data_IF_441186969420
#
_entry.id   IF_441186969420
#
_cell.length_a   1.000
_cell.length_b   1.000
_cell.length_c   1.000
_cell.angle_alpha   90.00
_cell.angle_beta   90.00
_cell.angle_gamma   90.00
#
_symmetry.space_group_name_H-M   'P 1'
#
loop_
_entity.id
_entity.type
_entity.pdbx_description
1 polymer ?
#
# COMPACT_ATOMS: atom_id res chain seq x y z
N UNK A 1 13.93 4.82 -5.69
CA UNK A 1 12.55 5.20 -5.71
C UNK A 1 11.99 6.35 -4.61
N UNK A 2 12.17 7.40 -5.01
CA UNK A 2 11.79 8.44 -4.03
C UNK A 2 10.74 8.44 -3.41
N UNK A 3 10.45 8.22 -1.95
CA UNK A 3 9.65 8.71 -1.10
C UNK A 3 8.65 9.81 -1.78
N UNK A 4 7.41 9.73 -1.63
CA UNK A 4 6.26 10.46 -2.34
C UNK A 4 5.23 10.46 -1.58
N UNK A 5 4.47 11.60 -1.15
CA UNK A 5 3.06 11.61 -1.23
C UNK A 5 2.08 11.46 -2.34
N UNK A 6 1.30 10.64 -2.71
CA UNK A 6 0.88 10.71 -4.13
C UNK A 6 -0.94 11.03 -3.70
N UNK A 7 -1.33 11.57 -5.16
CA UNK A 7 -3.09 11.15 -5.38
C UNK A 7 -3.31 9.86 -5.79
N UNK A 8 -4.56 9.52 -5.99
CA UNK A 8 -4.79 8.10 -6.73
C UNK A 8 -4.43 8.14 -7.88
N UNK A 9 -4.77 9.63 -8.76
CA UNK A 9 -4.33 9.49 -9.99
C UNK A 9 -2.88 9.70 -10.50
N UNK A 10 -1.76 9.81 -9.61
CA UNK A 10 -0.70 9.68 -9.66
C UNK A 10 -0.20 8.27 -9.57
N UNK A 11 -0.88 7.64 -8.63
CA UNK A 11 -0.32 6.37 -8.18
C UNK A 11 -1.04 5.53 -9.49
N UNK A 12 -2.16 6.02 -10.26
CA UNK A 12 -2.83 4.97 -11.48
C UNK A 12 -1.75 5.23 -12.57
N UNK A 13 -0.96 6.66 -12.46
CA UNK A 13 -0.41 6.95 -13.48
C UNK A 13 1.00 6.02 -13.99
N UNK A 14 1.72 5.90 -12.41
CA UNK A 14 2.57 5.34 -12.20
C UNK A 14 2.72 4.02 -12.52
N UNK A 15 1.45 3.33 -11.86
CA UNK A 15 1.23 2.06 -11.96
C UNK A 15 1.53 1.73 -13.66
N UNK A 16 0.47 2.50 -14.21
CA UNK A 16 0.12 2.20 -16.06
C UNK A 16 1.82 2.44 -16.66
N UNK A 17 2.91 3.00 -16.18
CA UNK A 17 4.29 3.01 -16.20
C UNK A 17 5.04 1.70 -16.27
N UNK A 18 4.87 0.95 -15.22
CA UNK A 18 5.36 0.15 -14.72
C UNK A 18 5.79 0.61 -13.49
N UNK A 19 6.09 1.86 -13.24
CA UNK A 19 6.71 2.14 -11.74
C UNK A 19 6.36 1.77 -10.42
N UNK A 20 6.86 0.96 -9.81
CA UNK A 20 6.29 0.31 -8.71
C UNK A 20 7.40 0.71 -7.77
N UNK A 21 7.19 1.11 -6.63
CA UNK A 21 7.20 1.98 -5.74
C UNK A 21 7.88 0.14 -4.99
N UNK A 22 9.00 0.46 -3.82
CA UNK A 22 9.09 -1.20 -2.66
C UNK A 22 8.24 -0.93 -1.77
N UNK A 23 7.81 0.52 -0.99
CA UNK A 23 6.59 0.25 -0.13
C UNK A 23 5.75 1.60 -0.14
N UNK A 24 4.42 0.71 -0.10
CA UNK A 24 3.42 1.87 -0.13
C UNK A 24 2.45 2.03 0.85
N UNK A 25 2.13 2.79 1.64
CA UNK A 25 1.06 3.54 2.18
C UNK A 25 -0.45 3.64 1.98
N UNK A 26 -1.50 3.38 1.78
CA UNK A 26 -2.81 3.68 1.37
C UNK A 26 -3.68 3.67 2.44
N UNK A 27 -4.17 4.84 2.29
CA UNK A 27 -4.81 5.54 3.51
C UNK A 27 -6.13 6.38 3.55
N UNK A 28 -7.22 6.65 4.27
CA UNK A 28 -8.08 8.14 3.78
C UNK A 28 -9.00 7.48 3.72
N UNK A 29 -10.55 8.20 3.72
CA UNK A 29 -11.63 7.76 4.20
C UNK A 29 -12.48 6.84 2.91
N UNK A 30 -11.87 6.19 1.63
CA UNK A 30 -12.63 5.96 0.78
C UNK A 30 -11.97 4.35 0.51
N UNK A 31 -12.24 3.80 1.85
CA UNK A 31 -11.52 2.26 1.91
C UNK A 31 -11.99 1.45 0.83
N UNK A 32 -12.98 1.38 0.29
CA UNK A 32 -13.27 0.58 -0.77
C UNK A 32 -12.11 1.02 -2.14
N UNK A 33 -12.03 2.28 -2.39
CA UNK A 33 -11.12 2.71 -3.68
C UNK A 33 -9.74 2.66 -3.28
N UNK A 34 -9.43 2.37 -1.98
CA UNK A 34 -7.74 1.79 -1.15
C UNK A 34 -7.73 0.33 -1.22
N UNK A 35 -8.81 -0.35 -0.86
CA UNK A 35 -8.68 -1.83 -1.15
C UNK A 35 -8.69 -2.15 -2.41
N UNK A 36 -9.50 -1.41 -3.27
CA UNK A 36 -9.39 -1.86 -4.62
C UNK A 36 -7.67 -1.00 -5.38
N UNK A 37 -7.08 0.08 -4.76
CA UNK A 37 -5.74 0.27 -5.18
C UNK A 37 -4.65 -0.45 -4.39
N UNK A 38 -4.77 -0.98 -3.43
CA UNK A 38 -3.83 -2.44 -2.94
C UNK A 38 -3.76 -3.82 -4.17
N UNK A 39 -5.14 -4.05 -4.01
CA UNK A 39 -5.02 -5.09 -5.36
C UNK A 39 -4.41 -4.63 -6.51
N UNK A 40 -4.78 -3.69 -7.08
CA UNK A 40 -4.33 -3.04 -8.28
C UNK A 40 -3.00 -2.94 -8.04
N UNK A 41 -1.96 -2.58 -6.97
CA UNK A 41 -0.51 -2.61 -6.87
C UNK A 41 -0.20 -4.12 -7.20
N UNK A 42 -0.84 -4.63 -6.54
CA UNK A 42 -0.38 -6.42 -6.32
C UNK A 42 -0.62 -6.87 -7.76
N UNK A 43 -1.51 -7.09 -8.31
CA UNK A 43 -1.64 -6.60 -9.76
C UNK A 43 -0.59 -6.96 -10.56
N UNK A 44 -0.43 -5.35 -10.51
CA UNK A 44 0.88 -4.76 -11.59
C UNK A 44 1.87 -5.23 -11.28
N UNK A 45 2.67 -5.62 -9.59
CA UNK A 45 3.69 -6.32 -9.39
C UNK A 45 3.94 -7.80 -9.69
N UNK A 46 3.18 -8.12 -10.19
CA UNK A 46 3.16 -9.67 -11.06
C UNK A 46 3.45 -9.66 -12.56
N UNK A 47 4.69 -10.38 -13.16
CA UNK A 47 4.72 -10.39 -14.25
C UNK A 47 3.52 -11.36 -14.80
N UNK A 48 3.74 -11.96 -16.20
CA UNK A 48 2.40 -12.58 -16.89
C UNK A 48 3.45 -14.61 -16.67
N UNK A 49 3.08 -15.00 -16.05
CA UNK A 49 3.91 -16.49 -15.70
C UNK A 49 4.46 -16.49 -14.12
N UNK A 50 4.37 -15.75 -13.94
CA UNK A 50 4.95 -15.22 -12.20
C UNK A 50 3.80 -16.27 -10.91
N UNK A 51 4.71 -17.02 -9.83
CA UNK A 51 4.04 -17.85 -9.17
C UNK A 51 3.48 -17.17 -8.24
N UNK A 52 2.12 -16.36 -7.97
CA UNK A 52 1.60 -15.68 -7.00
C UNK A 52 1.33 -16.30 -5.91
N UNK A 53 0.83 -17.28 -6.10
CA UNK A 53 0.63 -18.12 -4.55
C UNK A 53 2.09 -18.19 -3.55
N UNK A 54 3.16 -18.49 -4.07
CA UNK A 54 4.21 -18.53 -3.40
C UNK A 54 4.97 -17.16 -2.84
N UNK A 55 4.25 -16.25 -3.37
CA UNK A 55 4.58 -14.83 -3.19
C UNK A 55 3.98 -13.76 -3.32
N UNK A 56 2.40 -13.93 -2.77
CA UNK A 56 1.83 -13.14 -2.22
C UNK A 56 1.61 -13.63 -0.46
N UNK A 57 1.48 -12.23 0.20
CA UNK A 57 1.54 -12.96 1.54
C UNK A 57 0.63 -11.71 2.17
N UNK A 58 -0.26 -12.25 2.72
CA UNK A 58 -1.28 -11.15 3.89
C UNK A 58 -1.19 -11.43 5.65
N UNK A 59 -0.88 -10.24 5.93
CA UNK A 59 -0.61 -10.20 7.81
C UNK A 59 -1.65 -9.03 7.84
N UNK A 60 -2.16 -9.41 9.07
CA UNK A 60 -3.29 -8.74 9.90
C UNK A 60 -2.19 -8.55 11.21
N UNK A 61 -2.19 -6.95 11.67
CA UNK A 61 -1.78 -6.57 12.67
C UNK A 61 -3.06 -6.52 13.83
N UNK A 62 -4.00 -7.06 13.76
CA UNK A 62 -5.01 -7.29 14.47
C UNK A 62 -4.51 -8.14 15.44
N UNK A 63 -5.10 -7.79 16.72
CA UNK A 63 -4.68 -9.13 17.74
C UNK A 63 -3.11 -9.56 18.24
N UNK A 64 -2.26 -9.25 16.94
CA UNK A 64 -1.03 -9.53 16.87
C UNK A 64 -0.12 -8.72 16.63
N UNK A 65 1.13 -8.92 16.88
CA UNK A 65 2.44 -8.44 16.61
C UNK A 65 2.71 -9.03 15.47
N UNK A 66 2.33 -8.94 13.99
CA UNK A 66 3.11 -9.40 13.06
C UNK A 66 3.73 -8.14 12.21
N UNK A 67 3.80 -7.16 12.80
CA UNK A 67 5.30 -6.17 11.38
C UNK A 67 6.68 -6.84 11.24
N UNK A 68 7.38 -7.32 12.42
CA UNK A 68 8.49 -8.04 12.33
C UNK A 68 8.44 -9.32 11.17
N UNK A 69 7.26 -9.90 11.33
CA UNK A 69 7.38 -11.20 10.34
C UNK A 69 6.71 -10.77 8.85
N UNK A 70 5.84 -9.50 8.69
CA UNK A 70 5.92 -8.59 7.28
C UNK A 70 6.59 -8.37 7.44
N UNK A 71 7.85 -7.98 7.62
CA UNK A 71 8.94 -7.46 7.53
C UNK A 71 10.39 -8.40 6.73
N UNK A 72 10.04 -9.14 7.78
CA UNK A 72 10.61 -10.69 7.83
C UNK A 72 10.36 -11.53 6.08
N UNK A 73 9.20 -11.74 5.81
CA UNK A 73 8.65 -11.88 4.91
C UNK A 73 9.07 -11.10 3.42
N UNK A 74 9.03 -9.99 2.89
CA UNK A 74 9.20 -9.09 2.54
C UNK A 74 10.85 -8.98 1.76
N UNK A 75 12.03 -9.30 2.93
CA UNK A 75 13.44 -10.19 2.93
C UNK A 75 13.84 -11.11 2.31
N UNK A 76 12.88 -11.85 2.28
CA UNK A 76 12.98 -13.22 1.41
C UNK A 76 12.90 -13.29 -0.03
N UNK A 77 14.12 -13.62 -0.78
CA UNK A 77 14.11 -14.40 -2.09
C UNK A 77 12.97 -14.47 -3.31
N UNK A 78 11.87 -13.84 -3.86
CA UNK A 78 10.61 -14.76 -4.73
C UNK A 78 11.15 -15.65 -5.45
N UNK A 79 9.83 -16.83 -5.09
CA UNK A 79 10.06 -18.23 -5.88
C UNK A 79 9.36 -18.10 -7.15
N UNK A 80 10.41 -18.33 -8.29
CA UNK A 80 9.69 -18.55 -9.43
C UNK A 80 8.89 -17.35 -10.27
N UNK A 81 9.07 -16.16 -9.47
CA UNK A 81 8.51 -15.16 -9.82
C UNK A 81 9.43 -13.65 -9.52
N UNK A 82 8.80 -12.66 -10.29
CA UNK A 82 9.98 -11.50 -10.39
C UNK A 82 10.00 -10.69 -9.28
N UNK A 83 8.67 -10.67 -8.42
CA UNK A 83 8.60 -10.04 -7.35
C UNK A 83 7.83 -10.72 -6.07
N UNK A 84 8.30 -10.38 -5.04
CA UNK A 84 7.00 -10.83 -3.91
C UNK A 84 6.29 -9.87 -3.65
N UNK A 85 5.08 -10.13 -2.98
CA UNK A 85 4.62 -8.78 -2.14
C UNK A 85 3.70 -9.25 -1.07
N UNK A 86 4.25 -8.18 -0.40
CA UNK A 86 3.65 -8.51 1.40
C UNK A 86 2.60 -7.25 2.00
N UNK A 87 1.07 -7.76 1.80
CA UNK A 87 0.26 -6.99 2.16
C UNK A 87 -0.20 -6.98 3.51
N UNK A 88 -0.10 -5.52 4.26
CA UNK A 88 -0.54 -5.52 5.59
C UNK A 88 -1.93 -5.19 6.03
N UNK A 89 -2.58 -5.26 6.62
CA UNK A 89 -3.97 -5.17 6.81
C UNK A 89 -3.78 -4.33 8.10
N UNK A 90 -4.98 -3.53 8.41
CA UNK A 90 -5.31 -3.32 10.06
C UNK A 90 -4.09 -1.90 10.40
N UNK A 91 -3.28 -1.77 9.59
CA UNK A 91 -2.69 -0.63 10.18
C UNK A 91 -3.50 0.57 10.48
N UNK A 92 -3.03 0.68 12.10
CA UNK A 92 -3.70 1.66 12.83
C UNK A 92 -2.75 2.83 13.42
N UNK A 93 -2.66 4.27 13.71
CA UNK A 93 -2.12 4.89 14.13
C UNK A 93 -3.08 6.28 14.28
N UNK A 94 -3.57 6.29 15.69
CA UNK A 94 -4.84 7.10 16.42
C UNK A 94 -4.75 8.25 16.64
N UNK A 95 -5.31 8.77 16.77
CA UNK A 95 -4.82 10.40 17.40
C UNK A 95 -4.50 10.65 18.84
N UNK A 96 -5.35 9.16 19.42
CA UNK A 96 -5.05 8.77 21.36
C UNK A 96 -4.09 8.24 21.78
N UNK A 97 -3.73 7.20 20.48
CA UNK A 97 -2.79 6.02 20.58
C UNK A 97 -3.80 4.96 21.37
N UNK A 98 -5.36 4.72 21.39
CA UNK A 98 -5.73 3.74 21.62
C UNK A 98 -6.20 2.85 20.38
N UNK A 99 -5.78 1.37 20.76
CA UNK A 99 -5.96 0.39 19.34
C UNK A 99 -4.41 0.41 18.39
N UNK A 100 -3.67 1.28 18.65
CA UNK A 100 -2.57 0.94 17.44
C UNK A 100 -2.43 0.15 17.39
N UNK A 101 -1.98 -0.29 15.92
CA UNK A 101 -0.96 -1.53 15.70
C UNK A 101 0.10 -1.35 15.56
N UNK A 102 0.74 0.10 14.95
CA UNK A 102 2.47 0.38 14.76
C UNK A 102 2.49 1.51 15.65
N UNK A 103 3.53 1.50 16.39
CA UNK A 103 3.65 2.35 17.70
C UNK A 103 5.32 2.59 17.34
N UNK A 104 6.06 3.43 18.49
CA UNK A 104 7.31 3.82 18.26
C UNK A 104 8.30 2.68 18.07
N UNK A 105 7.82 1.68 19.24
CA UNK A 105 8.37 0.73 19.17
C UNK A 105 9.01 -0.31 18.00
N UNK A 106 8.21 0.44 16.56
CA UNK A 106 8.64 -0.91 15.48
C UNK A 106 9.50 0.32 14.69
N UNK A 107 9.77 1.87 15.67
CA UNK A 107 10.29 2.85 14.49
C UNK A 107 11.69 1.97 13.70
N UNK A 108 12.24 1.01 14.97
CA UNK A 108 13.51 0.84 14.68
C UNK A 108 13.51 0.23 13.45
N UNK A 109 12.86 -1.22 13.70
CA UNK A 109 12.62 -2.14 12.21
C UNK A 109 12.23 -1.21 10.95
N UNK A 110 11.19 -0.68 11.16
CA UNK A 110 10.54 0.06 9.83
C UNK A 110 12.03 1.06 9.18
N UNK A 111 12.64 1.75 10.10
CA UNK A 111 13.55 2.59 9.71
C UNK A 111 15.06 1.83 8.98
N UNK A 112 14.88 0.87 9.39
CA UNK A 112 16.10 -0.36 9.34
C UNK A 112 15.66 -0.91 7.52
N UNK A 113 14.41 -1.48 7.42
CA UNK A 113 13.77 -1.57 6.09
C UNK A 113 13.57 -1.16 4.91
N UNK A 114 13.47 0.30 5.34
CA UNK A 114 12.98 1.73 4.51
C UNK A 114 14.61 2.24 4.06
N UNK A 115 15.32 2.10 4.90
CA UNK A 115 16.93 2.60 4.60
C UNK A 115 16.78 1.98 3.09
N UNK A 116 16.73 0.85 3.08
CA UNK A 116 17.55 -0.76 2.14
C UNK A 116 16.32 -1.75 2.09
N UNK A 117 15.09 -1.02 1.29
CA UNK A 117 14.27 -2.24 0.87
C UNK A 117 14.67 -3.08 -0.10
N UNK A 118 14.21 -4.29 0.23
CA UNK A 118 14.38 -5.11 -0.91
C UNK A 118 13.80 -4.94 -2.17
N UNK A 119 14.99 -5.12 -3.37
CA UNK A 119 14.96 -4.85 -4.41
C UNK A 119 13.56 -5.44 -5.07
N UNK A 120 13.23 -6.33 -5.38
CA UNK A 120 12.59 -7.65 -5.39
C UNK A 120 11.24 -8.09 -4.41
N UNK A 121 10.98 -6.92 -3.53
CA UNK A 121 9.33 -7.16 -2.82
C UNK A 121 9.05 -6.00 -3.14
N UNK A 122 7.51 -5.84 -2.69
CA UNK A 122 6.52 -4.62 -2.74
C UNK A 122 5.90 -5.08 -1.45
N UNK A 123 6.22 -4.41 -0.27
CA UNK A 123 4.91 -3.93 0.96
C UNK A 123 3.78 -2.77 0.51
N UNK A 124 2.75 -3.55 0.83
CA UNK A 124 1.53 -2.76 0.57
C UNK A 124 0.83 -2.69 2.51
N UNK A 125 0.77 -1.21 3.31
CA UNK A 125 0.26 -1.39 4.33
C UNK A 125 -0.65 -0.97 4.10
N UNK A 126 -2.11 -0.96 4.27
CA UNK A 126 -3.75 -0.61 3.71
C UNK A 126 -3.79 -0.28 5.21
N UNK A 127 -4.42 1.00 5.73
CA UNK A 127 -4.15 1.80 6.78
C UNK A 127 -5.92 2.59 7.16
N UNK A 128 -6.24 1.29 8.21
CA UNK A 128 -7.80 2.13 8.42
C UNK A 128 -7.63 3.23 9.05
N UNK A 129 -6.70 3.43 9.74
CA UNK A 129 -6.33 5.22 10.47
C UNK A 129 -5.33 5.40 10.77
N UNK A 130 -4.60 6.63 10.11
CA UNK A 130 -3.24 6.99 10.34
C UNK A 130 -3.27 8.71 10.33
N UNK A 131 -3.18 9.09 11.78
CA UNK A 131 -3.17 10.40 12.56
C UNK A 131 -1.79 10.95 11.84
N UNK A 132 -1.95 11.77 10.86
CA UNK A 132 -0.87 13.08 10.53
C UNK A 132 -0.25 13.60 11.31
N UNK A 133 -0.62 13.95 12.67
CA UNK A 133 -0.31 15.03 13.75
C UNK A 133 1.00 14.34 14.55
N UNK A 134 0.67 12.72 14.50
CA UNK A 134 1.77 11.94 15.64
C UNK A 134 2.16 11.51 14.92
N UNK A 135 3.79 11.63 15.21
CA UNK A 135 4.70 11.07 15.20
C UNK A 135 5.16 10.01 14.02
N UNK A 136 4.41 8.52 14.55
CA UNK A 136 4.30 7.35 13.84
C UNK A 136 3.69 8.02 12.50
N UNK A 137 2.21 8.46 12.35
CA UNK A 137 1.73 8.75 11.12
C UNK A 137 2.54 9.69 10.15
N UNK A 138 3.28 10.43 11.07
CA UNK A 138 4.16 11.31 9.93
C UNK A 138 5.49 10.49 8.94
N UNK A 139 5.66 9.93 9.87
CA UNK A 139 7.03 8.83 9.79
C UNK A 139 6.23 7.88 8.74
N UNK A 140 5.10 7.18 8.38
CA UNK A 140 4.90 6.21 7.70
C UNK A 140 4.30 6.99 6.62
N UNK A 141 3.99 8.29 6.53
CA UNK A 141 3.22 9.08 5.16
C UNK A 141 4.83 9.85 4.31
N UNK A 142 5.69 10.02 4.84
CA UNK A 142 6.78 10.82 4.87
C UNK A 142 7.83 10.14 4.10
N UNK A 143 7.98 8.93 4.79
CA UNK A 143 9.17 7.63 4.55
C UNK A 143 8.88 6.86 3.70
N UNK A 144 7.61 6.70 2.91
CA UNK A 144 7.10 5.67 1.82
C UNK A 144 6.29 6.76 0.89
N UNK A 145 6.14 5.43 0.16
CA UNK A 145 5.27 6.36 -1.22
C UNK A 145 3.86 5.86 -0.76
N UNK A 146 3.29 7.06 -0.11
CA UNK A 146 1.90 6.96 0.76
C UNK A 146 0.74 7.61 -0.08
N UNK A 147 -0.24 7.27 -0.32
CA UNK A 147 -1.48 7.70 -1.28
C UNK A 147 -2.66 7.72 -0.15
N UNK A 148 -3.12 8.95 -0.30
CA UNK A 148 -4.31 9.21 0.58
C UNK A 148 -5.70 9.27 -0.50
N UNK A 149 -6.59 8.62 0.09
CA UNK A 149 -8.03 8.28 -0.39
C UNK A 149 -8.81 9.24 0.12
N UNK A 150 -9.01 10.45 -0.04
CA UNK A 150 -10.30 11.16 0.21
C UNK A 150 -11.44 11.13 -0.71
N UNK A 151 -12.51 11.51 -0.08
CA UNK A 151 -13.86 11.61 -0.41
C UNK A 151 -14.05 12.32 -1.60
N UNK A 152 -14.57 12.01 -2.42
CA UNK A 152 -14.81 12.16 -4.04
C UNK A 152 -16.03 13.04 -3.84
N UNK A 153 -16.35 14.57 -4.57
CA UNK A 153 -17.15 14.86 -4.61
C UNK A 153 -18.06 14.47 -6.22
N UNK A 154 -19.04 14.79 -6.41
CA UNK A 154 -20.20 14.33 -7.80
C UNK A 154 -19.39 13.83 -8.82
N UNK A 155 -18.65 15.21 -8.96
CA UNK A 155 -17.89 15.16 -10.18
C UNK A 155 -16.93 14.22 -10.52
N UNK A 156 -16.13 14.44 -9.64
CA UNK A 156 -14.98 13.40 -9.51
C UNK A 156 -15.58 11.55 -9.39
N UNK A 157 -16.43 11.93 -8.75
CA UNK A 157 -17.13 10.02 -8.88
C UNK A 157 -17.04 9.62 -10.46
N UNK A 158 -18.57 10.52 -11.23
CA UNK A 158 -18.61 10.54 -11.80
C UNK A 158 -17.22 10.19 -13.06
N UNK A 159 -16.66 11.13 -13.30
CA UNK A 159 -15.10 10.72 -13.94
C UNK A 159 -14.44 9.07 -13.22
N UNK A 160 -14.36 9.38 -12.17
CA UNK A 160 -13.81 8.02 -12.01
C UNK A 160 -14.64 6.35 -12.34
N UNK A 161 -16.05 6.64 -12.34
CA UNK A 161 -16.66 5.83 -12.81
C UNK A 161 -16.74 5.53 -13.99
N UNK A 162 -16.58 6.32 -15.48
CA UNK A 162 -16.35 6.55 -16.48
C UNK A 162 -15.10 5.91 -17.24
N UNK A 163 -13.47 6.64 -16.08
CA UNK A 163 -12.55 5.97 -16.60
C UNK A 163 -12.31 4.43 -16.66
N UNK A 164 -13.03 3.97 -15.16
CA UNK A 164 -13.09 2.27 -14.92
C UNK A 164 -13.51 1.46 -15.81
N UNK A 165 -14.60 1.52 -16.42
CA UNK A 165 -15.36 1.30 -17.45
C UNK A 165 -14.74 1.38 -18.48
N UNK A 166 -14.24 2.45 -18.91
CA UNK A 166 -13.33 2.43 -20.27
C UNK A 166 -12.28 1.60 -20.26
N UNK A 167 -11.82 1.20 -18.92
CA UNK A 167 -10.51 0.40 -19.07
C UNK A 167 -11.06 -1.28 -19.09
N UNK A 168 -12.01 -1.12 -18.83
CA UNK A 168 -13.03 -2.92 -18.66
C UNK A 168 -13.74 -3.05 -20.01
N UNK A 169 -13.17 -2.00 -21.17
CA UNK A 169 -13.73 -2.58 -22.69
C UNK A 169 -14.91 -1.83 -22.56
N UNK A 170 -15.69 -1.53 -21.77
CA UNK A 170 -17.58 -1.10 -22.05
C UNK A 170 -17.52 0.72 -22.72
N UNK A 171 -18.76 0.97 -22.53
CA UNK A 171 -19.38 2.55 -22.99
C UNK A 171 -20.64 3.15 -22.08
N UNK A 172 -20.40 4.25 -21.37
CA UNK A 172 -21.15 4.44 -20.71
C UNK A 172 -22.13 5.63 -21.47
N UNK A 173 -23.28 4.77 -22.13
CA UNK A 173 -24.13 6.01 -22.56
C UNK A 173 -24.49 6.87 -21.52
#
# INVERSE_FOLDING_TARGET
FPCMVLNREDLRNQLARHEIAPVYVLFGQETYLRDIAAKYITDRAFAPGDFRDFNETVFSLDGEDNLHRALAAAEQLPMMSTRRVVRVDNVRVSATGFRDTINEDHEAALSAYLANPSPNSVIVFVADELNGVRKMGKFLREKTTSVEFTRLDDKQLGEWARKAVAEAGAEID
#
